data_IF_495718874119
#
_entry.id   IF_495718874119
#
_cell.length_a   1.000
_cell.length_b   1.000
_cell.length_c   1.000
_cell.angle_alpha   90.00
_cell.angle_beta   90.00
_cell.angle_gamma   90.00
#
_symmetry.space_group_name_H-M   'P 1'
#
loop_
_entity.id
_entity.type
_entity.pdbx_description
1 polymer ?
#
# COMPACT_ATOMS: atom_id res chain seq x y z
N UNK A 1 21.13 29.73 12.47
CA UNK A 1 20.76 30.37 11.04
C UNK A 1 19.92 29.02 10.11
N UNK A 2 19.60 27.59 10.53
CA UNK A 2 18.52 26.99 10.00
C UNK A 2 17.31 27.24 10.32
N UNK A 3 16.85 27.39 11.77
CA UNK A 3 15.92 27.55 12.43
C UNK A 3 15.41 28.83 11.65
N UNK A 4 16.03 29.94 11.49
CA UNK A 4 15.79 31.11 10.99
C UNK A 4 15.27 31.15 9.83
N UNK A 5 16.12 30.35 8.78
CA UNK A 5 15.34 30.14 7.24
C UNK A 5 14.27 29.27 7.05
N UNK A 6 14.28 28.50 8.07
CA UNK A 6 12.79 27.14 8.02
C UNK A 6 11.79 28.71 8.37
N UNK A 7 11.90 29.40 9.46
CA UNK A 7 11.00 30.34 9.86
C UNK A 7 10.35 31.16 8.98
N UNK A 8 11.33 31.68 8.02
CA UNK A 8 11.11 32.49 6.49
C UNK A 8 10.42 31.76 5.59
N UNK A 9 11.14 30.60 5.33
CA UNK A 9 10.57 29.90 4.28
C UNK A 9 8.56 29.47 4.71
N UNK A 10 8.77 29.57 6.49
CA UNK A 10 7.27 28.70 6.40
C UNK A 10 6.24 30.22 6.55
N UNK A 11 6.84 31.39 7.10
CA UNK A 11 6.07 32.50 7.03
C UNK A 11 5.81 32.73 5.43
N UNK A 12 6.67 32.81 4.60
CA UNK A 12 6.53 33.31 3.30
C UNK A 12 5.98 32.39 2.58
N UNK A 13 5.49 31.14 2.71
CA UNK A 13 4.42 29.93 1.80
C UNK A 13 3.42 30.28 2.85
N UNK A 14 3.19 30.34 4.20
CA UNK A 14 1.92 30.70 4.60
C UNK A 14 1.44 31.74 3.96
N UNK A 15 2.06 33.25 4.01
CA UNK A 15 1.53 34.44 3.13
C UNK A 15 0.93 34.18 2.01
N UNK A 16 1.83 33.58 1.15
CA UNK A 16 1.43 33.11 -0.27
C UNK A 16 0.05 32.49 -0.39
N UNK A 17 -0.41 30.92 0.25
CA UNK A 17 -1.39 29.94 0.58
C UNK A 17 -2.57 30.96 0.90
N UNK A 18 -2.22 32.08 2.18
CA UNK A 18 -3.42 32.79 2.29
C UNK A 18 -3.66 33.97 1.20
N UNK A 19 -3.02 34.60 1.16
CA UNK A 19 -2.93 35.37 -0.23
C UNK A 19 -3.80 34.61 -1.28
N UNK A 20 -3.44 33.76 -1.96
CA UNK A 20 -4.14 32.59 -3.12
C UNK A 20 -4.88 32.61 -2.87
N UNK A 21 -6.13 32.15 -1.38
CA UNK A 21 -7.33 32.42 -0.77
C UNK A 21 -8.30 33.11 -0.87
N UNK A 22 -7.71 34.54 -0.29
CA UNK A 22 -8.24 35.98 -0.55
C UNK A 22 -8.56 36.15 -1.29
N UNK A 23 -7.42 35.94 -2.44
CA UNK A 23 -8.06 36.85 -4.10
C UNK A 23 -8.54 36.00 -4.48
N UNK A 24 -9.46 34.58 -4.35
CA UNK A 24 -10.36 33.68 -5.22
C UNK A 24 -9.14 32.95 -6.28
N UNK A 25 -7.90 33.08 -6.43
CA UNK A 25 -7.34 32.48 -7.60
C UNK A 25 -7.25 31.26 -7.34
N UNK A 26 -7.46 30.59 -6.05
CA UNK A 26 -7.02 29.47 -5.86
C UNK A 26 -8.27 28.49 -6.29
N UNK A 27 -8.03 27.58 -7.35
CA UNK A 27 -8.50 26.70 -7.56
C UNK A 27 -8.18 25.53 -7.00
N UNK A 28 -9.69 24.86 -6.17
CA UNK A 28 -9.36 23.59 -5.72
C UNK A 28 -9.41 22.42 -6.91
N UNK A 29 -7.93 21.85 -6.89
CA UNK A 29 -7.39 21.06 -7.87
C UNK A 29 -7.72 19.66 -7.91
N UNK A 30 -9.06 19.82 -7.02
CA UNK A 30 -9.92 18.14 -6.37
C UNK A 30 -9.33 16.51 -6.71
N UNK A 31 -10.09 15.96 -7.16
CA UNK A 31 -9.57 14.98 -7.52
C UNK A 31 -8.53 14.56 -8.69
N UNK A 32 -8.28 15.83 -9.60
CA UNK A 32 -7.10 15.83 -10.85
C UNK A 32 -6.46 16.11 -10.04
N UNK A 33 -6.17 16.89 -9.01
CA UNK A 33 -5.02 17.61 -8.51
C UNK A 33 -4.33 16.33 -7.55
N UNK A 34 -5.53 15.68 -7.09
CA UNK A 34 -4.97 14.17 -6.02
C UNK A 34 -4.39 13.33 -7.14
N UNK A 35 -5.07 12.99 -7.68
CA UNK A 35 -4.50 12.12 -8.29
C UNK A 35 -2.74 12.38 -9.33
N UNK A 36 -2.65 13.58 -10.07
CA UNK A 36 -1.31 14.09 -10.24
C UNK A 36 -0.19 13.90 -8.92
N UNK A 37 -0.29 13.88 -7.76
CA UNK A 37 0.23 14.16 -6.73
C UNK A 37 0.64 12.52 -5.99
N UNK A 38 -0.49 11.70 -6.50
CA UNK A 38 -0.32 10.67 -5.58
C UNK A 38 -0.82 9.36 -6.03
N UNK A 39 -1.14 9.36 -7.76
CA UNK A 39 -0.79 7.99 -8.56
C UNK A 39 0.42 7.88 -8.76
N UNK A 40 1.85 8.53 -8.77
CA UNK A 40 3.34 8.10 -8.87
C UNK A 40 3.70 7.34 -7.67
N UNK A 41 2.98 7.29 -6.23
CA UNK A 41 3.40 6.71 -5.43
C UNK A 41 2.95 5.19 -5.44
N UNK A 42 2.10 4.71 -6.28
CA UNK A 42 1.26 3.71 -6.55
C UNK A 42 -0.26 3.78 -5.67
N UNK A 43 -1.18 4.98 -5.16
CA UNK A 43 -2.07 4.77 -4.46
C UNK A 43 -3.45 4.87 -4.95
N UNK A 44 -4.25 3.68 -5.63
CA UNK A 44 -4.91 3.42 -6.24
C UNK A 44 -6.24 3.63 -5.68
N UNK A 45 -7.26 4.04 -6.45
CA UNK A 45 -8.30 4.19 -5.72
C UNK A 45 -8.75 2.79 -4.99
N UNK A 46 -9.41 2.51 -4.21
CA UNK A 46 -10.14 1.19 -4.02
C UNK A 46 -11.51 1.28 -3.81
N UNK A 47 -12.02 -0.16 -4.54
CA UNK A 47 -13.68 -0.07 -4.65
C UNK A 47 -13.87 0.02 -3.15
N UNK A 48 -15.44 0.04 -3.40
CA UNK A 48 -16.65 0.28 -2.12
C UNK A 48 -16.45 -1.13 -1.25
N UNK A 49 -15.93 -2.22 -2.57
CA UNK A 49 -15.84 -3.62 -1.85
C UNK A 49 -14.54 -4.03 -0.73
N UNK A 50 -13.52 -3.65 -1.66
CA UNK A 50 -12.02 -3.55 -1.00
C UNK A 50 -11.82 -2.58 0.11
N UNK A 51 -12.67 -1.65 0.10
CA UNK A 51 -12.65 -0.66 1.12
C UNK A 51 -13.15 -1.44 2.50
N UNK A 52 -15.01 -1.76 2.16
CA UNK A 52 -15.15 -2.57 3.22
C UNK A 52 -14.04 -3.80 3.80
N UNK A 53 -13.18 -4.73 3.16
CA UNK A 53 -12.73 -5.75 3.37
C UNK A 53 -11.27 -5.19 4.29
N UNK A 54 -10.68 -4.06 3.63
CA UNK A 54 -9.48 -3.69 4.14
C UNK A 54 -9.08 -4.17 5.69
N UNK A 55 -10.14 -2.92 6.66
CA UNK A 55 -9.78 -3.63 8.36
C UNK A 55 -9.69 -4.83 8.62
N UNK A 56 -10.68 -5.80 7.72
CA UNK A 56 -9.98 -7.35 8.27
C UNK A 56 -8.67 -7.86 7.82
N UNK A 57 -8.37 -7.62 6.66
CA UNK A 57 -6.66 -7.47 6.15
C UNK A 57 -5.77 -7.27 7.30
N UNK A 58 -5.97 -5.89 7.26
CA UNK A 58 -5.09 -5.31 8.09
C UNK A 58 -4.67 -6.56 9.77
N UNK A 59 -5.46 -7.09 10.10
CA UNK A 59 -5.33 -7.98 11.33
C UNK A 59 -3.87 -8.63 11.17
N UNK A 60 -3.22 -8.99 10.47
CA UNK A 60 -2.01 -9.69 10.44
C UNK A 60 -1.14 -8.53 11.45
N UNK A 61 -0.17 -9.73 12.24
CA UNK A 61 0.56 -9.05 13.08
C UNK A 61 1.99 -8.98 12.87
N UNK A 62 2.47 -9.54 11.61
CA UNK A 62 3.75 -10.24 11.46
C UNK A 62 4.25 -10.94 12.10
N UNK A 63 3.22 -12.01 12.81
CA UNK A 63 4.04 -12.87 13.22
C UNK A 63 5.35 -14.04 12.91
N UNK A 64 5.41 -14.05 11.27
CA UNK A 64 5.68 -14.46 10.77
C UNK A 64 5.60 -16.85 10.53
N UNK A 65 3.98 -17.01 11.29
CA UNK A 65 4.28 -18.18 11.44
C UNK A 65 3.89 -18.96 9.65
N UNK A 66 3.04 -18.13 8.50
CA UNK A 66 2.78 -18.41 7.58
C UNK A 66 4.04 -18.66 6.60
N UNK A 67 5.11 -18.01 6.79
CA UNK A 67 6.57 -17.59 6.27
C UNK A 67 7.22 -19.11 6.82
N UNK A 68 7.38 -19.92 8.12
CA UNK A 68 7.79 -20.79 8.63
C UNK A 68 7.28 -21.99 7.52
N UNK A 69 5.96 -22.49 7.22
CA UNK A 69 5.48 -23.35 6.69
C UNK A 69 5.60 -23.12 4.81
N UNK A 70 5.73 -22.08 4.11
CA UNK A 70 6.29 -21.86 3.36
C UNK A 70 7.77 -22.06 2.72
N UNK A 71 8.55 -21.99 3.99
CA UNK A 71 9.56 -22.13 3.70
C UNK A 71 10.13 -23.72 4.04
N UNK A 72 9.55 -24.15 4.91
CA UNK A 72 9.63 -25.75 5.11
C UNK A 72 9.03 -26.37 3.40
N UNK A 73 8.21 -26.10 3.39
CA UNK A 73 7.25 -26.69 1.85
C UNK A 73 7.94 -25.99 0.90
N UNK A 74 9.26 -25.40 1.00
CA UNK A 74 10.16 -25.23 -0.17
C UNK A 74 9.74 -23.61 -1.45
N UNK A 75 8.59 -22.96 -0.93
CA UNK A 75 7.86 -22.07 -1.47
C UNK A 75 8.24 -20.83 -1.42
N UNK A 76 9.60 -20.62 -0.96
CA UNK A 76 10.02 -19.31 -0.32
C UNK A 76 11.11 -19.48 -1.81
N UNK A 77 11.10 -17.91 -2.36
CA UNK A 77 11.91 -18.07 -3.62
C UNK A 77 13.02 -17.35 -2.92
N UNK A 78 14.57 -18.07 -3.40
CA UNK A 78 15.76 -17.46 -2.51
C UNK A 78 15.99 -16.41 -3.48
N UNK A 79 16.59 -15.17 -2.50
CA UNK A 79 16.47 -13.78 -2.96
C UNK A 79 15.76 -12.33 -2.80
N UNK A 80 14.47 -12.60 -2.77
CA UNK A 80 13.75 -12.02 -1.85
C UNK A 80 12.74 -11.92 -1.18
N UNK A 81 12.00 -10.90 -0.51
CA UNK A 81 10.72 -10.67 0.64
C UNK A 81 9.92 -11.28 -0.46
N UNK A 82 9.27 -12.24 -0.54
CA UNK A 82 8.13 -12.80 -1.42
C UNK A 82 7.39 -13.86 -0.44
N UNK A 83 7.03 -13.66 0.81
CA UNK A 83 6.03 -14.81 1.49
C UNK A 83 5.01 -14.20 1.32
N UNK A 84 4.03 -14.72 2.30
CA UNK A 84 2.84 -14.06 2.97
C UNK A 84 2.75 -13.62 4.15
N UNK A 85 3.35 -13.06 4.56
CA UNK A 85 3.86 -12.13 5.50
C UNK A 85 4.34 -10.83 4.85
N UNK A 86 4.62 -10.77 4.09
CA UNK A 86 5.40 -9.72 3.16
C UNK A 86 4.06 -9.00 2.34
N UNK A 87 3.10 -9.89 1.85
CA UNK A 87 1.80 -9.64 0.89
C UNK A 87 1.00 -9.27 1.79
N UNK A 88 1.18 -9.60 2.89
CA UNK A 88 0.22 -9.01 3.97
C UNK A 88 0.38 -7.94 4.19
N UNK A 89 1.72 -7.22 4.92
CA UNK A 89 2.14 -5.78 5.12
C UNK A 89 2.12 -4.76 4.13
N UNK A 90 3.18 -5.36 2.87
CA UNK A 90 3.09 -4.69 1.82
C UNK A 90 1.50 -4.12 1.34
N UNK A 91 0.53 -5.56 1.33
CA UNK A 91 -0.65 -5.47 0.04
C UNK A 91 -1.60 -5.04 0.72
N UNK A 92 -2.27 -4.91 2.17
CA UNK A 92 -2.87 -4.97 2.96
C UNK A 92 -2.97 -3.41 4.02
N UNK A 93 -1.46 -3.02 4.37
CA UNK A 93 -1.45 -2.18 5.55
C UNK A 93 -1.02 -1.14 5.15
N UNK A 94 0.03 -1.03 4.29
CA UNK A 94 0.58 0.20 3.45
C UNK A 94 0.68 0.15 1.62
N UNK A 95 -0.93 1.05 1.78
CA UNK A 95 -1.30 0.14 0.17
C UNK A 95 -0.09 1.71 -0.73
N UNK A 96 1.19 2.15 -0.33
CA UNK A 96 1.90 2.74 -1.20
C UNK A 96 2.87 1.95 -1.53
N UNK A 97 3.01 0.74 -0.68
CA UNK A 97 4.10 -0.77 -1.36
C UNK A 97 3.46 -1.43 -1.80
N UNK A 98 2.13 -0.87 -2.39
CA UNK A 98 1.80 -2.19 -3.41
C UNK A 98 2.55 -2.37 -4.42
N UNK A 99 3.38 -1.81 -5.24
CA UNK A 99 4.37 -2.43 -6.09
C UNK A 99 5.16 -3.42 -5.83
N UNK A 100 5.78 -3.43 -4.19
CA UNK A 100 6.57 -4.22 -3.87
C UNK A 100 5.50 -5.62 -3.53
N UNK A 101 4.61 -5.28 -2.93
CA UNK A 101 3.80 -6.55 -2.60
C UNK A 101 2.93 -7.13 -4.13
N UNK A 102 3.16 -6.14 -5.29
CA UNK A 102 2.79 -7.18 -6.35
C UNK A 102 4.26 -8.18 -7.13
N UNK A 103 5.67 -7.35 -6.88
CA UNK A 103 6.43 -8.23 -7.29
C UNK A 103 6.60 -9.55 -6.51
N UNK A 104 6.12 -9.35 -4.98
CA UNK A 104 5.84 -10.38 -4.12
C UNK A 104 4.55 -11.41 -4.74
N UNK A 105 3.36 -10.81 -5.40
CA UNK A 105 2.81 -11.89 -6.29
C UNK A 105 2.63 -12.10 -7.42
N UNK A 106 3.74 -12.13 -8.03
CA UNK A 106 3.98 -12.30 -9.54
C UNK A 106 4.08 -14.15 -9.85
N UNK A 107 4.24 -14.73 -8.25
CA UNK A 107 3.77 -16.01 -8.62
C UNK A 107 2.91 -16.43 -8.06
N UNK A 108 2.19 -17.90 -8.20
CA UNK A 108 1.90 -18.13 -7.24
C UNK A 108 2.56 -18.82 -5.97
N UNK A 109 1.74 -18.09 -5.04
CA UNK A 109 2.15 -18.00 -3.31
C UNK A 109 1.70 -19.51 -3.36
N UNK A 110 2.04 -20.98 -3.49
CA UNK A 110 1.98 -21.52 -3.22
C UNK A 110 2.39 -22.15 -1.72
N UNK A 111 0.76 -23.03 -1.35
CA UNK A 111 0.47 -22.47 0.26
C UNK A 111 0.02 -21.67 1.06
N UNK A 112 -1.16 -20.77 0.29
CA UNK A 112 -1.08 -19.29 0.15
C UNK A 112 -2.74 -20.37 1.36
N UNK A 113 -3.41 -20.71 1.06
CA UNK A 113 -4.77 -21.44 1.86
C UNK A 113 -4.14 -22.06 3.03
N UNK A 114 -2.97 -23.06 3.04
CA UNK A 114 -2.18 -23.37 4.09
C UNK A 114 -1.85 -22.56 5.13
N UNK A 115 -1.23 -21.72 4.82
CA UNK A 115 -0.45 -20.30 5.42
C UNK A 115 -1.97 -19.70 5.76
N UNK A 116 -3.04 -19.33 4.86
CA UNK A 116 -3.99 -19.02 5.49
C UNK A 116 -4.85 -19.63 7.41
N UNK A 117 -5.03 -20.87 7.36
CA UNK A 117 -5.53 -21.80 8.23
C UNK A 117 -4.41 -21.78 9.16
N UNK A 118 -3.34 -21.10 9.54
CA UNK A 118 -2.29 -21.49 10.32
C UNK A 118 -2.02 -20.11 11.01
N UNK A 119 -3.13 -19.15 10.46
CA UNK A 119 -3.04 -17.62 11.04
C UNK A 119 -3.84 -17.72 11.96
N UNK A 120 -3.40 -17.14 13.07
CA UNK A 120 -4.02 -16.98 14.32
C UNK A 120 -5.02 -15.77 14.41
N UNK A 121 -4.75 -14.86 13.57
CA UNK A 121 -5.59 -13.37 13.05
C UNK A 121 -6.64 -13.92 12.18
N UNK A 122 -6.62 -15.13 11.56
CA UNK A 122 -7.40 -15.84 10.51
C UNK A 122 -7.49 -14.54 9.41
N UNK A 123 -6.33 -13.71 9.11
CA UNK A 123 -6.15 -12.81 7.63
C UNK A 123 -6.67 -13.90 6.33
N UNK A 124 -7.33 -13.28 5.56
CA UNK A 124 -7.35 -14.20 3.97
C UNK A 124 -6.42 -14.09 3.06
N UNK A 125 -5.36 -14.95 3.65
CA UNK A 125 -4.21 -14.63 2.49
C UNK A 125 -4.72 -14.52 0.82
N UNK A 126 -5.19 -15.36 0.56
CA UNK A 126 -5.53 -15.37 -1.06
C UNK A 126 -6.69 -14.31 -1.66
N UNK A 127 -7.35 -14.09 -0.26
CA UNK A 127 -8.04 -12.49 -0.97
C UNK A 127 -7.38 -11.64 -1.43
N UNK A 128 -6.17 -11.22 -0.39
CA UNK A 128 -5.12 -10.20 0.06
C UNK A 128 -4.55 -10.76 -1.42
N UNK A 129 -3.84 -11.94 -1.77
CA UNK A 129 -3.00 -12.11 -2.86
C UNK A 129 -3.90 -11.74 -4.30
N UNK A 130 -5.43 -11.79 -4.65
CA UNK A 130 -6.15 -11.29 -5.44
C UNK A 130 -6.28 -9.98 -5.61
N UNK A 131 -6.53 -9.57 -4.67
CA UNK A 131 -6.37 -7.88 -4.41
C UNK A 131 -5.39 -7.62 -5.09
N UNK A 132 -3.97 -7.85 -4.34
CA UNK A 132 -2.57 -7.23 -4.60
C UNK A 132 -2.44 -7.45 -6.38
N UNK A 133 -2.97 -8.79 -6.70
CA UNK A 133 -2.68 -8.69 -8.45
C UNK A 133 -3.50 -7.99 -9.13
N UNK A 134 -4.56 -7.82 -8.95
CA UNK A 134 -5.71 -6.38 -9.23
C UNK A 134 -5.21 -5.52 -9.34
N UNK A 135 -4.59 -4.94 -8.46
CA UNK A 135 -4.12 -3.06 -8.23
C UNK A 135 -2.91 -3.22 -8.67
N UNK A 136 -2.22 -4.48 -9.07
CA UNK A 136 -0.64 -4.55 -10.14
C UNK A 136 -1.00 -4.21 -11.40
N UNK A 137 -2.45 -5.23 -12.16
CA UNK A 137 -2.56 -4.69 -13.38
C UNK A 137 -3.27 -3.53 -13.85
N UNK A 138 -3.86 -2.59 -12.57
CA UNK A 138 -4.29 -1.46 -13.02
C UNK A 138 -2.95 -0.54 -12.83
N UNK A 139 -2.08 -0.37 -12.41
CA UNK A 139 -0.94 -0.28 -12.47
C UNK A 139 0.16 -0.47 -13.62
N UNK A 140 -0.08 -1.25 -13.88
CA UNK A 140 0.25 -1.80 -15.65
C UNK A 140 -0.21 -1.16 -16.80
N UNK A 141 -1.55 -0.92 -16.92
CA UNK A 141 -2.65 -0.45 -17.82
C UNK A 141 -2.26 0.91 -17.51
N UNK A 142 -1.99 2.05 -16.83
CA UNK A 142 -1.43 3.07 -16.98
C UNK A 142 -0.29 4.37 -17.43
#
# INVERSE_FOLDING_TARGET
MKRMRALVLLGWHFLLHWLSKVTFTYRRGGLPRFRENYDPDGLLPLSPEDRALLASWQRCTACGLCEAVCAEAGLVVEGGRTGPMELMTAGSRDLSEHPVAARAATGDVPGAEEAAALCPMAVPIPEVLGFVRRQADQLADR
#
